data_IF_334256549190
#
_entry.id   IF_334256549190
#
_cell.length_a   1.000
_cell.length_b   1.000
_cell.length_c   1.000
_cell.angle_alpha   90.00
_cell.angle_beta   90.00
_cell.angle_gamma   90.00
#
_symmetry.space_group_name_H-M   'P 1'
#
loop_
_entity.id
_entity.type
_entity.pdbx_description
1 polymer ?
#
# COMPACT_ATOMS: atom_id res chain seq x y z
N UNK A 1 73.49 28.63 -15.14
CA UNK A 1 72.53 29.31 -14.98
C UNK A 1 71.63 28.98 -13.84
N UNK A 2 71.64 28.96 -12.58
CA UNK A 2 71.38 28.08 -11.40
C UNK A 2 70.00 29.29 -10.87
N UNK A 3 68.65 28.65 -11.40
CA UNK A 3 67.78 29.75 -11.38
C UNK A 3 67.23 29.13 -9.98
N UNK A 4 67.68 30.19 -8.95
CA UNK A 4 67.57 30.04 -7.55
C UNK A 4 65.64 30.70 -7.21
N UNK A 5 65.01 29.66 -6.73
CA UNK A 5 63.80 29.84 -6.43
C UNK A 5 63.70 30.67 -4.28
N UNK A 6 63.42 31.97 -4.85
CA UNK A 6 63.08 32.92 -3.98
C UNK A 6 61.81 32.12 -2.43
N UNK A 7 62.41 32.46 -1.48
CA UNK A 7 61.74 32.14 -0.25
C UNK A 7 59.97 32.73 -0.60
N UNK A 8 60.34 33.91 -1.05
CA UNK A 8 58.94 34.55 -1.04
C UNK A 8 58.16 33.93 -2.21
N UNK A 9 58.47 32.89 -3.23
CA UNK A 9 58.08 32.04 -4.24
C UNK A 9 57.41 30.93 -4.09
N UNK A 10 58.48 30.39 -2.81
CA UNK A 10 57.80 29.38 -2.17
C UNK A 10 56.40 29.26 -1.40
N UNK A 11 56.84 30.29 -0.68
CA UNK A 11 55.62 31.10 0.29
C UNK A 11 53.87 31.56 -0.69
N UNK A 12 54.16 31.88 -1.45
CA UNK A 12 53.15 31.86 -2.40
C UNK A 12 52.64 30.86 -3.37
N UNK A 13 53.90 29.88 -3.47
CA UNK A 13 52.98 28.64 -4.11
C UNK A 13 52.31 27.83 -3.01
N UNK A 14 52.92 27.85 -1.69
CA UNK A 14 52.03 27.11 -0.63
C UNK A 14 50.29 27.73 -0.48
N UNK A 15 50.62 28.90 -0.50
CA UNK A 15 49.36 29.68 -0.10
C UNK A 15 48.13 29.43 -1.45
N UNK A 16 48.85 29.55 -2.75
CA UNK A 16 47.95 28.97 -3.58
C UNK A 16 47.43 27.73 -3.73
N UNK A 17 48.20 26.66 -2.84
CA UNK A 17 47.63 25.46 -3.28
C UNK A 17 46.97 24.80 -1.85
N UNK A 18 46.98 25.79 -1.03
CA UNK A 18 46.09 25.42 0.34
C UNK A 18 44.83 26.19 0.05
N UNK A 19 44.88 27.32 -1.03
CA UNK A 19 43.97 28.13 -1.32
C UNK A 19 42.96 26.92 -1.98
N UNK A 20 43.44 26.28 -3.00
CA UNK A 20 43.02 25.46 -4.19
C UNK A 20 42.55 23.95 -3.55
N UNK A 21 42.46 23.74 -2.20
CA UNK A 21 42.69 22.48 -1.49
C UNK A 21 41.57 23.03 -0.91
N UNK A 22 41.29 24.18 0.15
CA UNK A 22 40.07 24.81 0.47
C UNK A 22 39.00 24.67 -0.38
N UNK A 23 39.06 25.27 -1.59
CA UNK A 23 38.08 25.28 -2.33
C UNK A 23 37.53 24.17 -3.26
N UNK A 24 38.24 23.00 -3.30
CA UNK A 24 37.60 21.85 -3.76
C UNK A 24 36.86 20.52 -2.20
N UNK A 25 37.63 21.08 -1.60
CA UNK A 25 37.05 20.25 -0.20
C UNK A 25 35.82 20.96 -0.25
N UNK A 26 35.50 22.51 -0.39
CA UNK A 26 34.11 23.09 -0.15
C UNK A 26 33.33 22.99 -1.34
N UNK A 27 33.60 22.64 -2.56
CA UNK A 27 32.92 22.00 -3.44
C UNK A 27 32.66 20.66 -3.11
N UNK A 28 33.53 19.59 -2.40
CA UNK A 28 33.25 18.14 -2.36
C UNK A 28 32.08 18.11 -1.04
N UNK A 29 32.08 18.99 0.12
CA UNK A 29 30.99 19.46 0.91
C UNK A 29 29.52 19.54 -0.02
N UNK A 30 29.50 20.77 -0.71
CA UNK A 30 28.42 21.32 -1.01
C UNK A 30 27.82 20.33 -1.97
N UNK A 31 28.84 19.64 -3.12
CA UNK A 31 27.97 18.67 -3.16
C UNK A 31 27.33 17.30 -3.08
N UNK A 32 28.24 16.78 -1.44
CA UNK A 32 27.58 15.80 -0.58
C UNK A 32 26.07 16.70 0.53
N UNK A 33 26.01 17.66 0.37
CA UNK A 33 24.75 18.74 0.62
C UNK A 33 23.89 19.31 -0.19
N UNK A 34 24.04 18.90 -1.10
CA UNK A 34 22.87 19.27 -2.41
C UNK A 34 22.06 18.05 -2.12
N UNK A 35 20.70 18.51 -1.45
CA UNK A 35 19.58 17.70 -1.35
C UNK A 35 19.23 17.34 -2.57
N UNK A 36 19.50 15.94 -3.16
CA UNK A 36 18.37 15.12 -4.39
C UNK A 36 17.38 16.46 -4.46
N UNK A 37 17.59 17.15 -5.98
CA UNK A 37 16.46 18.15 -6.41
C UNK A 37 15.21 17.51 -6.32
N UNK A 38 14.58 17.79 -4.88
CA UNK A 38 13.11 17.17 -5.24
C UNK A 38 12.34 17.47 -6.57
N UNK A 39 12.21 16.63 -7.31
CA UNK A 39 11.75 16.75 -8.79
C UNK A 39 10.23 17.47 -7.81
N UNK A 40 9.82 18.73 -8.29
CA UNK A 40 8.64 19.29 -7.99
C UNK A 40 8.03 18.63 -9.61
N UNK A 41 6.88 17.49 -9.28
CA UNK A 41 6.50 16.94 -10.15
C UNK A 41 5.27 17.68 -10.45
N UNK A 42 5.31 18.68 -11.43
CA UNK A 42 4.41 19.16 -12.50
C UNK A 42 2.72 18.49 -12.22
N UNK A 43 2.17 18.15 -10.72
CA UNK A 43 0.97 17.21 -10.71
C UNK A 43 0.14 18.25 -11.43
N UNK A 44 -0.53 17.58 -12.73
CA UNK A 44 -1.88 18.19 -13.38
C UNK A 44 -2.93 18.05 -12.31
N UNK A 45 -3.85 19.36 -12.18
CA UNK A 45 -4.50 19.33 -11.14
C UNK A 45 -5.85 18.56 -11.60
N UNK A 46 -5.71 17.70 -12.15
CA UNK A 46 -6.82 16.27 -12.67
C UNK A 46 -7.19 15.30 -11.39
N UNK A 47 -8.18 15.03 -11.21
CA UNK A 47 -8.72 14.52 -9.73
C UNK A 47 -8.16 12.77 -9.79
N UNK A 48 -7.34 12.22 -8.61
CA UNK A 48 -6.67 10.86 -8.68
C UNK A 48 -8.01 9.91 -8.30
N UNK A 49 -7.88 8.96 -8.80
CA UNK A 49 -9.14 7.82 -8.10
C UNK A 49 -8.21 6.68 -7.81
N UNK A 50 -8.89 6.35 -6.81
CA UNK A 50 -7.90 4.92 -6.18
C UNK A 50 -8.73 3.56 -7.03
N UNK A 51 -7.91 2.08 -7.10
CA UNK A 51 -8.39 1.33 -7.97
C UNK A 51 -9.45 1.05 -6.86
N UNK A 52 -10.51 0.78 -6.91
CA UNK A 52 -12.05 0.01 -6.91
C UNK A 52 -12.46 -0.94 -7.21
N UNK A 53 -12.06 -1.22 -8.21
CA UNK A 53 -12.57 -2.47 -9.27
C UNK A 53 -11.82 -2.72 -10.68
N UNK A 54 -11.70 -3.62 -11.54
CA UNK A 54 -10.92 -3.92 -12.37
C UNK A 54 -11.79 -4.53 -13.60
N UNK A 55 -11.36 -3.83 -14.81
CA UNK A 55 -12.46 -4.09 -16.34
C UNK A 55 -11.61 -5.48 -16.63
N UNK A 56 -12.15 -6.46 -16.70
CA UNK A 56 -11.93 -8.41 -16.93
C UNK A 56 -12.91 -8.66 -17.64
N UNK A 57 -12.53 -9.37 -18.40
CA UNK A 57 -13.77 -10.58 -18.39
C UNK A 57 -13.45 -11.95 -18.03
N UNK A 58 -12.02 -12.20 -17.68
CA UNK A 58 -11.82 -12.96 -16.71
C UNK A 58 -12.78 -12.84 -15.09
N UNK A 59 -13.45 -14.43 -15.14
CA UNK A 59 -14.36 -14.27 -14.15
C UNK A 59 -13.60 -14.49 -12.48
N UNK A 60 -13.24 -13.22 -12.20
CA UNK A 60 -11.98 -13.31 -11.16
C UNK A 60 -12.80 -12.19 -9.86
N UNK A 61 -12.72 -12.09 -8.50
CA UNK A 61 -13.03 -11.15 -7.69
C UNK A 61 -11.94 -11.34 -6.58
N UNK A 62 -11.74 -10.20 -6.01
CA UNK A 62 -10.65 -10.25 -5.05
C UNK A 62 -11.68 -10.01 -3.31
N UNK A 63 -11.39 -10.83 -2.54
CA UNK A 63 -11.76 -10.89 -0.79
C UNK A 63 -10.48 -10.06 -0.16
N UNK A 64 -10.80 -8.67 -0.20
CA UNK A 64 -9.82 -8.16 1.03
C UNK A 64 -10.50 -8.17 2.48
N UNK A 65 -9.24 -8.05 3.37
CA UNK A 65 -9.26 -7.60 4.74
C UNK A 65 -9.03 -6.68 5.60
N UNK A 66 -9.65 -5.99 6.14
CA UNK A 66 -8.93 -4.67 6.47
C UNK A 66 -8.80 -5.14 8.12
N UNK A 67 -7.22 -4.71 9.12
CA UNK A 67 -7.17 -5.22 10.24
C UNK A 67 -6.81 -3.96 10.89
N UNK A 68 -7.10 -3.08 11.77
CA UNK A 68 -7.06 -1.95 12.38
C UNK A 68 -6.46 -2.51 14.08
N UNK A 69 -7.42 -2.89 14.57
CA UNK A 69 -7.92 -3.15 16.07
C UNK A 69 -7.13 -4.55 16.47
N UNK A 70 -8.40 -5.55 15.65
CA UNK A 70 -8.60 -6.68 16.56
C UNK A 70 -8.33 -7.30 15.29
N UNK A 71 -7.44 -9.07 15.71
CA UNK A 71 -7.46 -9.74 14.82
C UNK A 71 -7.80 -11.08 15.71
N UNK A 72 -8.98 -10.96 16.52
CA UNK A 72 -9.20 -12.62 16.84
C UNK A 72 -9.39 -13.30 16.15
N UNK A 73 -10.30 -13.18 15.13
CA UNK A 73 -10.58 -14.20 13.81
C UNK A 73 -9.54 -14.56 13.16
N UNK A 74 -8.37 -14.06 13.33
CA UNK A 74 -7.20 -14.45 12.00
C UNK A 74 -7.48 -15.37 11.57
N UNK A 75 -7.10 -16.26 12.78
CA UNK A 75 -7.30 -17.95 12.65
C UNK A 75 -7.84 -18.52 11.82
N UNK A 76 -9.39 -17.88 12.48
CA UNK A 76 -10.39 -18.73 11.84
C UNK A 76 -10.53 -18.39 10.49
N UNK A 77 -9.96 -17.32 10.07
CA UNK A 77 -10.94 -16.52 8.67
C UNK A 77 -9.45 -17.63 7.54
N UNK A 78 -8.46 -17.33 8.02
CA UNK A 78 -6.93 -17.92 7.52
C UNK A 78 -7.57 -20.24 7.28
N UNK A 79 -8.10 -20.21 8.06
CA UNK A 79 -8.50 -21.53 8.15
C UNK A 79 -9.28 -22.10 7.00
N UNK A 80 -10.60 -21.00 7.06
CA UNK A 80 -11.62 -21.40 6.14
C UNK A 80 -11.11 -20.64 4.81
N UNK A 81 -9.99 -19.58 4.52
CA UNK A 81 -9.51 -19.62 3.34
C UNK A 81 -8.55 -20.56 2.44
N UNK A 82 -8.08 -21.44 3.50
CA UNK A 82 -7.23 -22.29 3.34
C UNK A 82 -7.86 -23.77 2.93
N UNK A 83 -9.05 -24.03 3.67
CA UNK A 83 -10.17 -24.81 3.60
C UNK A 83 -10.74 -24.99 1.86
N UNK A 84 -11.09 -23.58 1.41
CA UNK A 84 -11.76 -23.21 -0.09
C UNK A 84 -10.57 -23.08 -0.46
N UNK A 85 -9.40 -23.17 -0.17
CA UNK A 85 -8.00 -23.32 -0.91
C UNK A 85 -8.20 -21.55 -2.21
N UNK A 86 -8.38 -20.58 -1.58
CA UNK A 86 -8.56 -19.35 -1.44
C UNK A 86 -7.76 -18.32 -1.28
N UNK A 87 -6.69 -17.17 -1.88
CA UNK A 87 -6.43 -16.40 -1.50
C UNK A 87 -6.84 -15.10 -1.30
N UNK A 88 -6.27 -14.52 -0.25
CA UNK A 88 -6.73 -12.91 -0.32
C UNK A 88 -6.23 -12.06 -0.18
N UNK A 89 -6.16 -10.78 0.05
CA UNK A 89 -5.57 -9.46 0.69
C UNK A 89 -5.93 -8.98 1.83
N UNK A 90 -5.04 -8.82 2.68
CA UNK A 90 -4.94 -8.34 3.99
C UNK A 90 -3.87 -6.61 4.31
N UNK A 91 -4.84 -6.02 4.59
CA UNK A 91 -4.78 -4.53 4.61
C UNK A 91 -4.27 -4.16 6.09
N UNK A 92 -3.03 -4.43 6.69
CA UNK A 92 -2.72 -4.02 8.34
C UNK A 92 -2.59 -2.77 8.38
N UNK A 93 -2.74 -2.02 9.76
CA UNK A 93 -2.13 -1.29 10.51
C UNK A 93 -0.87 -1.78 10.99
N UNK A 94 -0.19 -0.49 11.53
CA UNK A 94 1.60 -0.92 12.15
C UNK A 94 1.03 -0.67 13.66
N UNK A 95 -0.18 -0.77 14.07
CA UNK A 95 -0.10 -0.89 15.61
C UNK A 95 -0.49 -1.71 15.60
N UNK A 96 -1.63 -2.37 14.91
CA UNK A 96 -2.12 -4.13 14.96
C UNK A 96 -0.57 -4.80 14.80
N UNK A 97 0.37 -4.85 13.81
CA UNK A 97 1.52 -5.59 13.46
C UNK A 97 2.57 -5.32 14.86
N UNK A 98 2.92 -4.33 15.28
CA UNK A 98 3.56 -4.38 16.82
C UNK A 98 2.97 -4.81 17.52
N UNK A 99 1.26 -5.27 17.91
CA UNK A 99 1.35 -6.32 18.80
C UNK A 99 0.80 -7.89 18.51
N UNK A 100 1.20 -7.98 17.18
CA UNK A 100 0.71 -9.30 16.62
C UNK A 100 1.70 -9.91 15.42
N UNK A 101 3.02 -9.53 15.71
CA UNK A 101 3.92 -10.18 14.42
C UNK A 101 3.31 -11.75 14.05
N UNK A 102 3.15 -12.54 15.18
CA UNK A 102 2.85 -13.73 14.09
C UNK A 102 1.74 -13.89 14.01
N UNK A 103 0.88 -12.69 13.84
CA UNK A 103 -0.07 -12.88 13.01
C UNK A 103 0.22 -12.80 11.73
N UNK A 104 1.14 -11.53 11.52
CA UNK A 104 1.55 -11.03 10.02
C UNK A 104 2.64 -12.17 9.42
N UNK A 105 3.49 -12.95 9.88
CA UNK A 105 3.63 -14.23 9.63
C UNK A 105 2.86 -14.97 8.81
N UNK A 106 1.93 -15.32 9.38
CA UNK A 106 0.98 -16.52 9.22
C UNK A 106 0.34 -15.93 8.36
N UNK A 107 -0.02 -14.96 7.90
CA UNK A 107 -0.75 -14.13 6.27
C UNK A 107 0.24 -14.34 5.37
N UNK A 108 1.44 -13.84 5.32
CA UNK A 108 2.56 -13.93 4.54
C UNK A 108 2.84 -15.55 4.41
N UNK A 109 3.03 -16.78 4.91
CA UNK A 109 3.40 -17.99 4.96
C UNK A 109 2.17 -18.87 4.51
N UNK A 110 1.35 -18.20 4.40
CA UNK A 110 0.00 -18.49 3.89
C UNK A 110 -0.33 -18.45 2.40
N UNK A 111 0.39 -17.57 1.81
CA UNK A 111 0.36 -16.83 0.62
C UNK A 111 -0.58 -16.09 0.28
N UNK A 112 -0.97 -15.05 1.26
CA UNK A 112 -1.82 -14.00 1.00
C UNK A 112 -0.99 -12.93 0.95
N UNK A 113 -2.20 -12.08 -0.28
CA UNK A 113 -1.10 -10.69 -0.34
C UNK A 113 -1.46 -9.87 1.22
N UNK A 114 -0.36 -9.18 1.13
CA UNK A 114 -0.10 -8.11 2.16
C UNK A 114 -0.58 -6.43 1.48
N UNK A 115 -1.05 -6.08 2.43
CA UNK A 115 -1.34 -4.44 2.01
C UNK A 115 -1.28 -3.54 2.84
N UNK A 116 -1.01 -2.33 3.11
CA UNK A 116 -0.26 -1.27 4.10
C UNK A 116 -1.56 -0.20 4.20
N UNK A 117 -2.18 -0.12 5.48
CA UNK A 117 -3.05 0.32 6.22
C UNK A 117 -3.07 1.32 6.86
N UNK A 118 -1.85 1.77 6.29
CA UNK A 118 -1.48 3.49 7.62
C UNK A 118 -0.70 2.71 8.94
N UNK A 119 -0.13 3.14 10.02
CA UNK A 119 1.14 2.98 10.91
C UNK A 119 -1.03 3.14 12.07
N UNK A 120 -1.39 4.26 11.74
CA UNK A 120 -2.04 4.32 12.95
C UNK A 120 -3.30 4.38 12.97
N UNK A 121 -3.77 4.46 11.48
CA UNK A 121 -5.43 4.35 11.00
C UNK A 121 -5.91 5.90 11.22
N UNK A 122 -5.34 6.99 11.30
CA UNK A 122 -6.09 8.18 11.47
C UNK A 122 -6.24 8.37 9.61
N UNK A 123 -7.29 9.13 10.19
CA UNK A 123 -8.31 10.50 8.83
C UNK A 123 -7.15 11.05 8.11
N UNK A 124 -6.65 10.37 6.83
CA UNK A 124 -5.27 10.54 6.47
C UNK A 124 -5.60 12.10 5.64
N UNK A 125 -6.87 12.32 5.02
CA UNK A 125 -7.49 13.58 4.80
C UNK A 125 -7.29 14.81 5.20
N UNK A 126 -6.46 14.64 6.33
CA UNK A 126 -6.46 15.69 7.34
C UNK A 126 -4.67 15.64 7.55
N UNK A 127 -4.10 15.27 7.44
CA UNK A 127 -2.81 14.92 6.77
C UNK A 127 -1.85 15.84 6.10
N UNK A 128 -0.66 15.99 5.89
CA UNK A 128 0.18 16.50 4.94
C UNK A 128 0.62 15.44 4.09
N UNK A 129 1.57 16.09 3.67
CA UNK A 129 2.50 15.10 2.70
C UNK A 129 3.31 14.23 3.43
N UNK A 130 3.74 14.60 4.51
CA UNK A 130 4.86 14.25 4.88
C UNK A 130 4.62 13.21 6.01
N UNK A 131 3.45 14.21 6.96
CA UNK A 131 2.34 12.92 7.68
C UNK A 131 2.36 11.74 7.20
N UNK A 132 1.47 11.89 5.61
CA UNK A 132 1.28 10.89 5.08
C UNK A 132 2.51 9.87 4.59
N UNK A 133 3.22 10.33 4.65
CA UNK A 133 4.23 9.43 3.98
C UNK A 133 5.53 8.76 5.20
N UNK A 134 4.93 9.49 6.32
CA UNK A 134 5.85 8.74 7.75
C UNK A 134 4.59 7.61 7.35
N UNK A 135 2.91 7.95 7.88
CA UNK A 135 2.54 6.55 8.07
C UNK A 135 2.59 5.46 7.60
N UNK A 136 2.62 5.58 6.20
CA UNK A 136 3.41 4.87 5.14
C UNK A 136 4.40 3.94 5.31
N UNK A 137 5.61 4.51 5.63
CA UNK A 137 6.83 4.18 5.15
C UNK A 137 6.83 3.33 6.65
N UNK A 138 6.57 3.95 7.72
CA UNK A 138 6.49 2.83 8.80
C UNK A 138 6.03 1.77 8.69
N UNK A 139 5.19 1.10 8.49
CA UNK A 139 4.35 -0.10 8.40
C UNK A 139 5.29 -1.00 6.91
N UNK A 140 5.52 0.17 5.98
CA UNK A 140 6.49 -0.61 5.27
C UNK A 140 7.49 -1.36 5.35
N UNK A 141 8.44 -0.71 6.32
CA UNK A 141 9.63 -0.95 6.53
C UNK A 141 9.31 -2.24 7.81
N UNK A 142 7.94 -2.36 8.79
CA UNK A 142 8.19 -3.14 9.88
C UNK A 142 7.72 -4.71 9.15
N UNK A 143 6.96 -4.70 8.00
CA UNK A 143 6.61 -5.64 7.74
C UNK A 143 7.81 -6.21 6.95
N UNK A 144 8.69 -5.28 6.11
CA UNK A 144 9.76 -5.58 5.08
C UNK A 144 10.77 -6.45 6.62
N UNK A 145 11.20 -6.09 7.22
CA UNK A 145 11.86 -6.36 8.79
C UNK A 145 11.18 -7.53 9.23
N UNK A 146 9.74 -7.92 9.23
CA UNK A 146 9.60 -9.05 9.93
C UNK A 146 9.29 -9.79 9.11
N UNK A 147 9.34 -9.99 7.48
CA UNK A 147 8.77 -10.81 6.70
C UNK A 147 9.75 -11.18 5.33
N UNK A 148 10.34 -10.21 5.09
CA UNK A 148 11.29 -9.73 3.81
C UNK A 148 10.19 -9.36 2.32
N UNK A 149 9.12 -9.00 2.93
CA UNK A 149 8.08 -9.02 1.76
C UNK A 149 7.98 -7.11 1.80
N UNK A 150 8.00 -6.86 -0.03
CA UNK A 150 7.83 -5.32 -0.71
C UNK A 150 6.37 -5.57 -0.47
N UNK A 151 5.81 -4.78 0.25
CA UNK A 151 4.51 -4.42 0.09
C UNK A 151 4.25 -3.14 -1.51
N UNK A 152 3.06 -3.70 -2.05
CA UNK A 152 2.59 -2.94 -3.34
C UNK A 152 1.76 -2.22 -2.87
N UNK A 153 0.49 -2.43 -2.47
CA UNK A 153 -0.95 -2.39 -2.15
C UNK A 153 -1.36 -1.12 -1.02
N UNK A 154 -1.29 -0.33 -1.36
CA UNK A 154 -1.93 0.96 0.15
C UNK A 154 -3.51 0.85 -0.04
N UNK A 155 -3.88 0.91 1.65
CA UNK A 155 -5.27 1.07 1.58
C UNK A 155 -5.48 2.25 2.63
N UNK A 156 -5.53 3.71 2.28
CA UNK A 156 -6.01 4.73 3.21
C UNK A 156 -7.44 4.19 4.09
N UNK A 157 -6.98 4.48 5.31
CA UNK A 157 -8.43 4.24 6.67
C UNK A 157 -9.55 5.48 5.81
N UNK A 158 -10.41 4.34 6.40
CA UNK A 158 -12.03 4.49 6.28
C UNK A 158 -11.98 4.77 4.52
N UNK A 159 -11.23 4.54 3.71
CA UNK A 159 -11.38 4.76 1.96
C UNK A 159 -10.98 6.14 1.67
N UNK A 160 -11.18 6.68 2.41
CA UNK A 160 -11.16 8.08 2.03
C UNK A 160 -9.54 8.50 1.54
N UNK A 161 -9.86 9.25 0.76
CA UNK A 161 -8.38 9.95 -0.60
C UNK A 161 -8.96 11.06 -1.06
N UNK A 162 -7.89 11.96 -0.69
CA UNK A 162 -7.71 12.61 -2.19
C UNK A 162 -6.12 12.92 -2.92
N UNK A 163 -5.71 14.06 -3.63
CA UNK A 163 -4.76 14.11 -4.16
C UNK A 163 -3.26 13.40 -3.61
N UNK A 164 -3.20 14.04 -2.76
CA UNK A 164 -1.89 14.22 -1.33
C UNK A 164 -1.82 12.35 -1.48
N UNK A 165 -2.48 12.03 -1.17
CA UNK A 165 -2.77 10.48 -0.44
C UNK A 165 -2.11 9.81 -1.61
N UNK A 166 -3.15 10.03 -2.64
CA UNK A 166 -2.67 9.18 -4.18
C UNK A 166 -1.85 9.21 -4.24
N UNK A 167 -0.85 10.87 -4.54
CA UNK A 167 0.58 10.83 -4.97
C UNK A 167 1.82 10.29 -4.05
N UNK A 168 1.46 10.64 -3.12
CA UNK A 168 2.13 9.90 -1.76
C UNK A 168 2.79 8.56 -1.98
N UNK A 169 1.21 7.95 -2.06
CA UNK A 169 1.71 6.33 -2.17
C UNK A 169 1.82 5.61 -3.63
N UNK A 170 1.96 6.54 -4.85
CA UNK A 170 2.37 6.06 -5.66
C UNK A 170 3.54 6.58 -6.10
N UNK A 171 4.42 7.43 -4.97
CA UNK A 171 5.51 8.37 -5.18
C UNK A 171 6.44 7.22 -4.08
N UNK A 172 5.87 6.41 -3.19
CA UNK A 172 6.44 5.39 -2.56
C UNK A 172 6.12 3.86 -2.90
N UNK A 173 5.75 3.77 -4.22
CA UNK A 173 5.64 2.69 -5.06
C UNK A 173 4.73 1.98 -4.78
N UNK A 174 3.48 2.67 -4.57
CA UNK A 174 2.03 2.04 -4.21
C UNK A 174 1.33 1.99 -4.72
N UNK A 175 0.59 1.01 -5.33
CA UNK A 175 -1.24 1.33 -6.02
C UNK A 175 -2.49 1.60 -4.56
N UNK A 176 -2.82 2.34 -5.07
CA UNK A 176 -4.44 2.93 -3.77
C UNK A 176 -5.13 2.03 -3.83
N UNK A 177 -5.75 0.91 -3.71
CA UNK A 177 -6.59 0.22 -3.38
C UNK A 177 -7.75 0.70 -2.62
N UNK A 178 -9.17 0.38 -3.22
CA UNK A 178 -10.20 0.68 -2.65
C UNK A 178 -11.41 -0.79 -2.76
N UNK A 179 -12.67 -0.19 -2.61
CA UNK A 179 -13.93 -1.54 -3.29
C UNK A 179 -14.49 -0.82 -4.18
N UNK A 180 -15.18 -1.93 -4.37
CA UNK A 180 -16.54 -1.27 -5.02
C UNK A 180 -17.65 -2.35 -4.50
N UNK A 181 -17.40 -3.19 -3.64
CA UNK A 181 -18.39 -3.84 -2.56
C UNK A 181 -18.09 -3.97 -1.54
N UNK A 182 -18.87 -3.41 -0.61
CA UNK A 182 -18.42 -3.05 0.72
C UNK A 182 -19.85 -4.41 1.56
N UNK A 183 -18.98 -5.37 2.09
CA UNK A 183 -19.86 -6.28 3.28
C UNK A 183 -20.69 -5.76 4.18
N UNK A 184 -20.72 -4.62 4.53
CA UNK A 184 -20.62 -3.64 5.70
C UNK A 184 -20.99 -4.43 6.82
N UNK A 185 -20.07 -5.35 7.10
CA UNK A 185 -19.59 -6.29 8.41
C UNK A 185 -20.04 -5.83 9.72
N UNK A 186 -18.90 -4.20 9.53
CA UNK A 186 -19.43 -3.86 10.83
C UNK A 186 -20.27 -3.10 11.49
N UNK A 187 -21.64 -3.22 10.29
CA UNK A 187 -22.65 -2.67 11.42
C UNK A 187 -23.68 -3.91 12.10
N UNK A 188 -22.90 -5.37 12.22
CA UNK A 188 -23.70 -6.17 12.99
C UNK A 188 -25.08 -6.39 12.37
N UNK A 189 -25.36 -6.54 11.26
CA UNK A 189 -26.74 -6.93 10.90
C UNK A 189 -26.90 -8.14 10.81
N UNK A 190 -25.85 -9.11 10.68
CA UNK A 190 -26.48 -10.64 10.91
C UNK A 190 -25.67 -11.53 9.41
N UNK A 191 -25.58 -12.44 9.46
CA UNK A 191 -25.00 -13.17 8.26
C UNK A 191 -25.66 -13.06 7.18
N UNK A 192 -26.75 -13.14 7.09
CA UNK A 192 -27.87 -12.73 5.84
C UNK A 192 -27.18 -11.85 4.92
N UNK A 193 -27.09 -10.62 5.86
CA UNK A 193 -26.74 -9.09 5.75
C UNK A 193 -26.20 -9.18 4.66
N UNK A 194 -25.13 -9.88 5.80
CA UNK A 194 -23.45 -9.72 4.84
C UNK A 194 -23.18 -10.58 3.37
N UNK A 195 -23.94 -12.06 3.43
CA UNK A 195 -24.24 -12.52 1.82
C UNK A 195 -24.62 -11.51 1.04
N UNK A 196 -25.77 -10.94 1.08
CA UNK A 196 -26.61 -10.06 0.42
C UNK A 196 -25.72 -8.94 -0.02
N UNK A 197 -24.88 -8.23 0.99
CA UNK A 197 -24.17 -6.98 0.61
C UNK A 197 -23.17 -7.48 -0.11
N UNK A 198 -22.28 -8.66 -0.20
CA UNK A 198 -21.16 -9.34 -0.50
C UNK A 198 -22.05 -10.54 -1.84
N UNK A 199 -21.95 -11.59 -1.91
CA UNK A 199 -21.86 -12.47 -3.03
C UNK A 199 -23.07 -12.13 -3.80
N UNK A 200 -24.25 -11.90 -3.01
CA UNK A 200 -25.42 -11.43 -3.66
C UNK A 200 -25.83 -10.03 -3.56
N UNK A 201 -24.66 -9.30 -3.69
CA UNK A 201 -24.75 -7.94 -4.29
C UNK A 201 -25.56 -7.58 -5.81
N UNK A 202 -25.85 -7.19 -6.41
CA UNK A 202 -26.43 -6.62 -7.39
C UNK A 202 -25.27 -5.61 -8.08
N UNK A 203 -24.09 -5.05 -7.71
CA UNK A 203 -23.40 -5.07 -8.41
C UNK A 203 -22.15 -5.68 -8.48
N UNK A 204 -21.93 -6.91 -8.03
CA UNK A 204 -21.05 -7.54 -8.38
C UNK A 204 -20.72 -8.22 -9.74
N UNK A 205 -19.34 -7.93 -10.01
CA UNK A 205 -19.24 -8.27 -11.49
C UNK A 205 -17.93 -8.89 -11.47
N UNK A 206 -17.26 -9.43 -12.63
CA UNK A 206 -15.66 -9.26 -12.66
C UNK A 206 -14.39 -8.51 -12.94
N UNK A 207 -13.94 -8.64 -11.80
CA UNK A 207 -13.26 -7.68 -11.40
C UNK A 207 -13.41 -7.00 -9.69
N UNK A 208 -14.72 -7.31 -9.54
CA UNK A 208 -15.21 -6.57 -8.32
C UNK A 208 -13.54 -6.80 -6.97
N UNK A 209 -13.86 -5.97 -6.04
CA UNK A 209 -13.11 -6.03 -4.96
C UNK A 209 -14.02 -5.91 -3.63
N UNK A 210 -13.95 -6.82 -2.94
CA UNK A 210 -14.81 -7.07 -1.63
C UNK A 210 -14.46 -6.93 -0.40
N UNK A 211 -14.77 -6.05 0.65
CA UNK A 211 -14.04 -5.25 1.18
C UNK A 211 -14.65 -5.99 2.80
N UNK A 212 -13.95 -6.59 3.33
CA UNK A 212 -14.55 -7.30 5.25
C UNK A 212 -13.71 -6.47 6.33
N UNK A 213 -14.25 -6.38 7.58
CA UNK A 213 -13.32 -5.70 8.60
C UNK A 213 -13.34 -7.14 9.46
N UNK A 214 -11.80 -7.22 9.46
CA UNK A 214 -11.42 -8.22 10.85
C UNK A 214 -11.64 -7.84 12.50
N UNK A 215 -12.88 -8.51 13.06
CA UNK A 215 -12.97 -8.90 14.01
C UNK A 215 -14.09 -7.85 14.29
N UNK A 216 -15.11 -8.36 13.19
CA UNK A 216 -16.31 -7.92 13.46
C UNK A 216 -17.19 -9.21 13.61
N UNK A 217 -18.62 -9.12 14.12
CA UNK A 217 -19.17 -10.46 14.88
C UNK A 217 -19.63 -11.51 13.90
N UNK A 218 -19.81 -10.97 12.67
CA UNK A 218 -19.97 -12.16 11.73
C UNK A 218 -19.52 -12.58 10.29
N UNK A 219 -18.13 -12.13 10.50
CA UNK A 219 -17.44 -12.17 9.48
C UNK A 219 -17.00 -13.82 8.80
N UNK A 220 -16.06 -13.89 10.06
CA UNK A 220 -15.34 -15.32 10.61
C UNK A 220 -16.96 -16.55 10.09
N UNK A 221 -18.07 -16.05 10.42
CA UNK A 221 -19.12 -16.91 10.65
C UNK A 221 -19.61 -17.37 9.27
N UNK A 222 -19.85 -16.41 8.55
CA UNK A 222 -20.45 -16.28 7.03
C UNK A 222 -19.25 -16.64 6.21
N UNK A 223 -18.23 -16.28 6.05
CA UNK A 223 -16.95 -16.17 5.06
C UNK A 223 -17.25 -17.47 4.11
N UNK A 224 -16.96 -18.72 4.55
CA UNK A 224 -17.51 -20.23 4.25
C UNK A 224 -18.55 -19.94 3.26
N UNK A 225 -19.35 -19.47 3.42
CA UNK A 225 -21.03 -19.34 2.84
C UNK A 225 -20.50 -18.29 1.40
N UNK A 226 -20.45 -17.40 1.84
CA UNK A 226 -20.01 -16.60 0.89
C UNK A 226 -18.93 -17.03 -0.11
N UNK A 227 -17.83 -16.92 0.10
CA UNK A 227 -16.88 -18.01 -0.62
C UNK A 227 -17.74 -19.07 -1.35
N UNK A 228 -18.34 -20.27 -0.68
CA UNK A 228 -19.09 -21.18 -2.09
C UNK A 228 -20.05 -20.38 -2.73
N UNK A 229 -20.72 -19.27 -2.33
CA UNK A 229 -22.39 -18.56 -3.00
C UNK A 229 -20.94 -17.86 -4.41
N UNK A 230 -19.55 -17.27 -4.19
CA UNK A 230 -19.58 -16.65 -5.02
C UNK A 230 -18.98 -17.95 -5.97
N UNK A 231 -18.34 -18.58 -5.76
CA UNK A 231 -17.60 -20.18 -6.60
C UNK A 231 -18.69 -20.40 -7.26
N UNK A 232 -20.05 -20.91 -6.38
CA UNK A 232 -21.51 -21.39 -7.44
C UNK A 232 -21.78 -20.46 -8.62
N UNK A 233 -21.42 -19.14 -8.36
CA UNK A 233 -21.79 -18.26 -9.62
C UNK A 233 -20.23 -18.16 -10.61
N UNK A 234 -19.15 -19.01 -10.66
CA UNK A 234 -18.38 -19.23 -11.33
C UNK A 234 -17.23 -18.50 -10.77
N UNK A 235 -17.13 -17.43 -9.90
CA UNK A 235 -15.82 -16.96 -9.71
C UNK A 235 -14.75 -17.46 -9.17
N UNK A 236 -13.47 -17.21 -9.78
CA UNK A 236 -12.46 -17.44 -9.07
C UNK A 236 -11.93 -16.43 -8.33
N UNK A 237 -11.48 -16.92 -6.78
CA UNK A 237 -11.64 -16.03 -5.71
C UNK A 237 -9.86 -15.64 -6.18
N UNK A 238 -9.18 -14.60 -6.03
CA UNK A 238 -7.90 -14.18 -5.83
C UNK A 238 -7.22 -12.56 -5.15
N UNK A 239 -6.26 -12.73 -5.18
CA UNK A 239 -5.60 -11.20 -4.34
C UNK A 239 -5.84 -10.46 -5.44
N UNK A 240 -5.14 -9.30 -4.65
CA UNK A 240 -5.54 -7.87 -5.31
C UNK A 240 -4.07 -7.70 -6.38
N UNK A 241 -3.20 -8.54 -5.81
CA UNK A 241 -2.11 -8.51 -7.03
C UNK A 241 -2.51 -8.97 -7.79
N UNK A 242 -2.96 -10.43 -8.23
CA UNK A 242 -3.56 -10.62 -9.36
C UNK A 242 -4.43 -10.63 -10.01
N UNK A 243 -4.97 -9.27 -9.75
CA UNK A 243 -6.29 -9.13 -10.02
C UNK A 243 -6.17 -7.56 -11.15
N UNK A 244 -5.45 -7.21 -10.44
CA UNK A 244 -5.21 -5.46 -10.70
C UNK A 244 -4.08 -5.36 -11.75
N UNK A 245 -4.10 -4.58 -12.85
CA UNK A 245 -3.11 -4.30 -13.79
C UNK A 245 -1.85 -3.25 -13.11
N UNK A 246 -0.22 -3.95 -13.62
CA UNK A 246 0.77 -3.59 -12.52
C UNK A 246 0.99 -2.13 -13.47
N UNK A 247 0.97 -2.39 -14.68
CA UNK A 247 1.22 -1.36 -15.66
C UNK A 247 -0.01 -1.36 -16.96
N UNK A 248 0.41 0.02 -17.35
CA UNK A 248 0.05 0.48 -18.94
C UNK A 248 -1.77 0.02 -18.46
N UNK A 249 -2.15 1.07 -17.42
CA UNK A 249 -3.89 1.40 -17.16
C UNK A 249 -3.94 2.61 -17.24
N UNK A 250 -4.97 2.70 -17.17
CA UNK A 250 -6.05 4.11 -16.91
C UNK A 250 -7.12 3.42 -15.54
N UNK A 251 -7.34 4.15 -14.72
CA UNK A 251 -8.76 4.72 -13.73
C UNK A 251 -9.64 5.62 -14.03
N UNK A 252 -10.81 5.27 -14.48
CA UNK A 252 -11.78 6.32 -14.15
C UNK A 252 -12.64 6.84 -13.15
N UNK A 253 -13.69 7.43 -13.53
CA UNK A 253 -13.93 8.55 -12.10
C UNK A 253 -14.48 7.65 -11.16
N UNK A 254 -15.50 6.60 -11.32
CA UNK A 254 -15.71 5.54 -10.58
C UNK A 254 -14.44 4.43 -10.05
N UNK A 255 -13.44 4.64 -10.53
CA UNK A 255 -11.94 4.36 -9.65
C UNK A 255 -11.74 2.41 -10.38
N UNK A 256 -12.85 2.39 -11.88
CA UNK A 256 -12.44 1.00 -12.32
C UNK A 256 -11.28 1.44 -12.89
N UNK A 257 -10.01 0.09 -12.97
CA UNK A 257 -9.03 0.09 -13.98
C UNK A 257 -9.40 -0.24 -15.04
N UNK A 258 -8.97 -0.20 -16.61
CA UNK A 258 -8.97 -0.48 -17.32
C UNK A 258 -7.12 -0.98 -18.32
N UNK A 259 -7.29 -1.83 -18.94
CA UNK A 259 -6.10 -2.17 -19.38
C UNK A 259 -6.10 -0.81 -20.44
N UNK A 260 -5.01 -0.59 -21.07
CA UNK A 260 -4.65 0.57 -22.03
C UNK A 260 -4.18 -0.28 -23.23
#
# INVERSE_FOLDING_TARGET
MECKISKADISLFLKTGIFVLSFIAILFSTVKYIPKAITVSNHTNSKKFPICSVETSEAKVALTFDIDSSGKDLDLILDILSKNNVKATFFVTGKWIESNRDGIIRIVSSGHDIGNHSYSHKNMDLLDEEECMKEILYVHNLVKDITNVEMKLFRPPYGDFNNTIIHTAKDLGYETIRWDIDSMDWKDYGIRDLINQTANNKDLRNGSIIVFKLGTKYTAEALDEVIESLKDKGYNLVGVNDLIYPNDYIIDVTGRQYRK
#
